data_IF_025586224565
#
_entry.id   IF_025586224565
#
_cell.length_a   1.000
_cell.length_b   1.000
_cell.length_c   1.000
_cell.angle_alpha   90.00
_cell.angle_beta   90.00
_cell.angle_gamma   90.00
#
_symmetry.space_group_name_H-M   'P 1'
#
loop_
_entity.id
_entity.type
_entity.pdbx_description
1 polymer ?
#
# COMPACT_ATOMS: atom_id res chain seq x y z
N UNK A 1 -0.33 6.06 -2.70
CA UNK A 1 -1.50 5.69 -3.55
C UNK A 1 -1.62 4.61 -4.00
N UNK A 2 -3.01 4.04 -4.40
CA UNK A 2 -3.02 2.53 -4.40
C UNK A 2 -4.10 2.76 -5.53
N UNK A 3 -4.06 1.80 -6.68
CA UNK A 3 -5.08 1.87 -7.86
C UNK A 3 -5.93 0.56 -7.82
N UNK A 4 -6.58 -0.01 -8.67
CA UNK A 4 -7.42 -0.94 -8.94
C UNK A 4 -6.31 -2.34 -9.13
N UNK A 5 -5.21 -2.20 -8.73
CA UNK A 5 -4.33 -3.17 -9.20
C UNK A 5 -4.26 -3.88 -7.54
N UNK A 6 -4.26 -3.48 -6.82
CA UNK A 6 -4.34 -3.95 -5.07
C UNK A 6 -5.66 -3.44 -4.62
N UNK A 7 -6.17 -2.45 -3.40
CA UNK A 7 -7.11 -1.97 -3.06
C UNK A 7 -7.58 -0.44 -3.18
N UNK A 8 -6.76 0.00 -4.06
CA UNK A 8 -7.62 0.95 -4.72
C UNK A 8 -8.53 1.10 -5.70
N UNK A 9 -9.60 2.07 -6.08
CA UNK A 9 -10.81 2.02 -6.95
C UNK A 9 -10.64 2.56 -7.91
N UNK A 10 -9.51 3.33 -8.40
CA UNK A 10 -9.67 4.24 -9.79
C UNK A 10 -8.24 3.29 -10.56
N UNK A 11 -8.30 3.36 -11.88
CA UNK A 11 -7.58 3.04 -12.90
C UNK A 11 -6.03 3.99 -12.55
N UNK A 12 -4.68 3.32 -12.70
CA UNK A 12 -3.66 4.13 -13.06
C UNK A 12 -4.13 5.38 -13.99
N UNK A 13 -4.44 5.34 -15.11
CA UNK A 13 -5.06 5.98 -16.08
C UNK A 13 -5.81 7.49 -15.16
N UNK A 14 -6.79 7.33 -14.21
CA UNK A 14 -7.73 8.01 -14.02
C UNK A 14 -6.73 8.67 -12.54
N UNK A 15 -5.75 8.11 -12.10
CA UNK A 15 -5.21 8.26 -10.82
C UNK A 15 -3.71 9.35 -11.87
N UNK A 16 -3.58 9.46 -12.99
CA UNK A 16 -2.53 10.30 -13.22
C UNK A 16 -3.02 11.85 -14.36
N UNK A 17 -4.42 11.37 -14.56
CA UNK A 17 -5.28 12.60 -14.94
C UNK A 17 -5.99 13.43 -13.54
N UNK A 18 -5.73 12.94 -12.29
CA UNK A 18 -6.25 13.88 -10.97
C UNK A 18 -4.78 14.35 -10.99
N UNK A 19 -3.87 13.35 -11.06
CA UNK A 19 -1.98 14.52 -10.78
C UNK A 19 -2.44 15.50 -11.84
N UNK A 20 -2.55 15.46 -12.61
CA UNK A 20 -2.04 16.68 -13.78
C UNK A 20 -3.08 17.89 -13.74
N UNK A 21 -4.32 17.47 -13.42
CA UNK A 21 -5.61 18.63 -12.64
C UNK A 21 -5.10 19.14 -11.71
N UNK A 22 -4.34 18.45 -10.66
CA UNK A 22 -3.63 19.08 -9.43
C UNK A 22 -2.33 19.82 -9.46
N UNK A 23 -1.77 19.52 -10.77
CA UNK A 23 -0.37 20.21 -10.76
C UNK A 23 0.80 19.21 -10.10
N UNK A 24 0.72 18.15 -9.76
CA UNK A 24 1.51 17.08 -9.31
C UNK A 24 2.80 17.27 -10.32
N UNK A 25 3.71 17.47 -9.66
CA UNK A 25 5.23 17.46 -10.39
C UNK A 25 6.16 16.02 -10.48
N UNK A 26 5.18 14.58 -9.61
CA UNK A 26 6.00 13.99 -9.06
C UNK A 26 4.91 13.04 -8.38
N UNK A 27 4.71 11.29 -8.92
CA UNK A 27 3.94 10.61 -8.20
C UNK A 27 4.35 9.17 -8.12
N UNK A 28 4.26 8.16 -6.94
CA UNK A 28 4.44 6.83 -7.36
C UNK A 28 3.12 6.37 -7.35
N UNK A 29 2.98 4.87 -8.00
CA UNK A 29 1.77 4.18 -7.24
C UNK A 29 2.40 3.26 -6.57
N UNK A 30 1.79 2.93 -5.03
CA UNK A 30 2.39 2.03 -4.42
C UNK A 30 1.29 0.78 -3.80
N UNK A 31 0.92 0.25 -5.26
CA UNK A 31 -0.06 -0.99 -4.81
C UNK A 31 0.43 -1.88 -3.93
N UNK A 32 -0.39 -3.05 -3.11
CA UNK A 32 0.46 -3.26 -2.18
C UNK A 32 0.66 -4.90 -2.60
N UNK A 33 1.56 -5.17 -2.43
CA UNK A 33 2.36 -5.94 -2.38
C UNK A 33 2.62 -6.83 -4.30
N UNK A 34 2.46 -5.34 -5.09
CA UNK A 34 2.05 -5.20 -6.31
C UNK A 34 2.90 -4.39 -7.34
N UNK A 35 3.23 -4.33 -8.31
CA UNK A 35 3.88 -3.65 -9.35
C UNK A 35 3.40 -3.47 -10.33
N UNK A 36 2.45 -4.39 -11.01
CA UNK A 36 1.52 -4.30 -12.67
C UNK A 36 1.18 -3.11 -12.92
N UNK A 37 0.51 -2.35 -11.80
CA UNK A 37 0.36 -1.01 -11.97
C UNK A 37 1.45 -0.18 -12.49
N UNK A 38 2.65 0.22 -12.30
CA UNK A 38 3.36 0.86 -12.59
C UNK A 38 3.00 1.41 -14.36
N UNK A 39 3.31 0.00 -14.77
CA UNK A 39 3.62 -0.07 -16.43
C UNK A 39 2.45 0.61 -17.20
N UNK A 40 1.27 0.05 -16.15
CA UNK A 40 -0.02 0.83 -16.88
C UNK A 40 -0.15 2.28 -16.76
N UNK A 41 0.64 2.48 -15.83
CA UNK A 41 0.76 4.10 -15.55
C UNK A 41 1.52 4.60 -16.61
N UNK A 42 2.36 4.39 -16.98
CA UNK A 42 3.53 4.92 -17.98
C UNK A 42 2.87 4.56 -19.18
N UNK A 43 2.42 3.56 -19.40
CA UNK A 43 1.21 3.65 -20.85
C UNK A 43 0.36 4.25 -21.17
N UNK A 44 -0.08 5.07 -19.27
CA UNK A 44 -1.38 6.48 -19.77
C UNK A 44 -0.31 7.57 -19.67
N UNK A 45 0.58 7.75 -19.03
CA UNK A 45 1.98 8.95 -19.30
C UNK A 45 1.95 9.15 -20.70
N UNK A 46 2.64 8.43 -21.82
CA UNK A 46 2.34 8.79 -23.22
C UNK A 46 1.34 9.33 -23.71
N UNK A 47 0.07 8.74 -23.27
CA UNK A 47 -1.32 9.34 -23.57
C UNK A 47 -1.43 10.68 -23.30
N UNK A 48 -1.73 10.56 -21.82
CA UNK A 48 -1.95 11.82 -21.35
C UNK A 48 -0.96 13.07 -20.62
N UNK A 49 0.20 12.71 -20.59
CA UNK A 49 1.52 13.37 -20.38
C UNK A 49 2.59 13.52 -21.47
N UNK A 50 2.45 13.25 -22.26
CA UNK A 50 3.69 12.94 -23.47
C UNK A 50 5.09 13.39 -23.28
N UNK A 51 5.18 14.82 -22.42
CA UNK A 51 6.02 15.58 -22.35
C UNK A 51 6.75 14.95 -21.10
N UNK A 52 6.51 14.43 -20.36
CA UNK A 52 6.45 13.39 -19.00
C UNK A 52 6.99 15.25 -17.68
N UNK A 53 5.49 15.83 -17.81
CA UNK A 53 5.59 16.71 -16.76
C UNK A 53 5.33 16.54 -15.20
N UNK A 54 4.94 15.06 -15.25
CA UNK A 54 5.07 14.85 -13.82
C UNK A 54 5.95 13.23 -13.95
N UNK A 55 7.17 13.58 -13.32
CA UNK A 55 7.95 12.67 -13.08
C UNK A 55 7.22 11.31 -11.98
N UNK A 56 7.11 10.17 -12.46
CA UNK A 56 7.13 9.07 -12.77
C UNK A 56 8.04 7.79 -11.93
N UNK A 57 7.60 7.58 -10.13
CA UNK A 57 8.85 6.83 -9.47
C UNK A 57 8.13 5.69 -9.19
N UNK A 58 9.05 4.55 -9.66
CA UNK A 58 8.51 2.97 -9.55
C UNK A 58 8.23 3.28 -7.57
N UNK A 59 7.42 2.39 -7.38
CA UNK A 59 6.72 1.96 -6.01
C UNK A 59 6.15 1.31 -5.63
N UNK A 60 6.19 0.57 -4.50
CA UNK A 60 5.35 -0.42 -4.32
C UNK A 60 5.12 -0.56 -2.68
N UNK A 61 3.95 -0.61 -1.84
CA UNK A 61 3.58 -0.88 -0.43
C UNK A 61 3.73 -1.97 -0.43
N UNK A 62 5.11 -3.10 0.31
CA UNK A 62 5.36 -3.98 0.86
C UNK A 62 4.79 -4.33 2.28
N UNK A 63 3.89 -5.83 2.14
CA UNK A 63 3.46 -5.82 3.79
C UNK A 63 4.12 -6.61 4.31
N UNK A 64 4.52 -6.29 5.62
CA UNK A 64 5.54 -6.88 6.34
C UNK A 64 5.07 -7.65 7.87
N UNK A 65 5.46 -7.92 8.66
CA UNK A 65 4.79 -8.22 10.19
C UNK A 65 6.33 -8.05 11.33
N UNK A 66 6.15 -7.42 12.24
CA UNK A 66 7.00 -7.04 13.29
C UNK A 66 6.20 -7.04 14.56
N UNK A 67 6.48 -8.08 15.15
CA UNK A 67 5.94 -8.88 16.80
C UNK A 67 4.41 -9.32 16.09
N UNK A 68 3.88 -8.52 17.10
CA UNK A 68 2.18 -8.36 17.09
C UNK A 68 1.30 -7.64 16.01
N UNK A 69 2.18 -6.89 15.21
CA UNK A 69 1.83 -5.89 14.20
C UNK A 69 2.31 -6.46 13.12
N UNK A 70 1.03 -5.70 11.91
CA UNK A 70 1.36 -5.46 10.48
C UNK A 70 2.07 -4.11 9.93
N UNK A 71 3.30 -4.33 9.46
CA UNK A 71 4.10 -3.16 9.22
C UNK A 71 4.08 -3.22 7.55
N UNK A 72 3.85 -1.72 7.05
CA UNK A 72 4.12 -1.62 5.52
C UNK A 72 5.55 -0.89 4.98
N UNK A 73 5.93 -1.12 3.83
CA UNK A 73 7.42 -0.90 3.63
C UNK A 73 7.28 -0.14 2.13
N UNK A 74 7.75 1.23 1.71
CA UNK A 74 7.76 1.46 1.09
C UNK A 74 8.45 1.36 0.24
N UNK A 75 8.46 0.85 -1.39
CA UNK A 75 9.86 0.47 -1.91
C UNK A 75 9.63 1.54 -3.15
N UNK A 76 11.23 2.25 -3.52
CA UNK A 76 10.93 3.03 -4.32
C UNK A 76 11.97 2.81 -5.29
N UNK A 77 12.38 3.27 -6.36
CA UNK A 77 13.55 3.62 -7.60
C UNK A 77 14.04 2.34 -7.81
N UNK A 78 13.03 0.79 -7.57
CA UNK A 78 13.77 -0.36 -8.10
C UNK A 78 13.35 -0.84 -9.07
N UNK A 79 14.59 -1.80 -9.58
CA UNK A 79 14.39 -2.35 -11.15
C UNK A 79 12.96 -2.99 -11.01
N UNK A 80 12.40 -2.71 -12.06
CA UNK A 80 10.90 -3.85 -12.03
C UNK A 80 11.68 -4.81 -12.54
N UNK A 81 12.13 -5.03 -12.96
CA UNK A 81 12.58 -6.60 -13.79
C UNK A 81 13.29 -7.40 -12.71
N UNK A 82 13.78 -6.58 -11.97
CA UNK A 82 14.98 -7.59 -11.07
C UNK A 82 14.23 -9.16 -10.51
N UNK A 83 14.85 -10.13 -10.77
CA UNK A 83 14.25 -11.22 -10.72
C UNK A 83 13.77 -11.68 -9.10
N UNK A 84 14.88 -11.34 -7.83
CA UNK A 84 14.40 -11.43 -6.56
C UNK A 84 13.42 -10.74 -6.52
N UNK A 85 13.31 -9.69 -6.54
CA UNK A 85 11.70 -8.64 -6.49
C UNK A 85 10.66 -9.43 -7.15
N UNK A 86 10.50 -9.91 -8.26
CA UNK A 86 9.73 -10.54 -9.31
C UNK A 86 9.08 -12.04 -8.36
N UNK A 87 10.11 -13.12 -8.44
CA UNK A 87 10.03 -13.86 -7.62
C UNK A 87 9.17 -14.18 -5.99
N UNK A 88 9.34 -12.74 -5.37
CA UNK A 88 8.86 -12.66 -4.18
C UNK A 88 7.83 -11.98 -4.45
N UNK A 89 7.01 -11.23 -5.42
CA UNK A 89 5.73 -10.61 -5.64
C UNK A 89 5.07 -12.37 -6.01
N UNK A 90 5.28 -12.91 -7.17
CA UNK A 90 4.90 -13.61 -7.41
C UNK A 90 4.30 -14.61 -6.25
N UNK A 91 5.68 -15.21 -5.46
CA UNK A 91 5.28 -16.02 -4.17
C UNK A 91 4.23 -15.58 -3.57
N UNK A 92 4.29 -14.04 -2.73
CA UNK A 92 3.45 -13.14 -2.33
C UNK A 92 1.84 -13.13 -2.57
N UNK A 93 1.44 -13.09 -3.99
CA UNK A 93 0.44 -13.09 -4.91
C UNK A 93 -0.55 -14.89 -4.47
N UNK A 94 1.04 -15.56 -5.14
CA UNK A 94 0.22 -16.95 -4.61
C UNK A 94 -0.07 -17.43 -3.25
N UNK A 95 0.35 -17.12 -1.81
CA UNK A 95 0.08 -16.87 -0.91
C UNK A 95 -1.26 -16.13 -0.47
N UNK A 96 -1.43 -14.77 -1.44
CA UNK A 96 -2.33 -13.94 -0.98
C UNK A 96 -3.72 -14.77 -1.69
N UNK A 97 -3.73 -14.98 -2.79
CA UNK A 97 -4.68 -16.39 -3.12
C UNK A 97 -5.29 -17.14 -2.66
N UNK A 98 -4.48 -18.08 -1.99
CA UNK A 98 -4.66 -19.64 -1.13
C UNK A 98 -5.77 -19.13 0.32
N UNK A 99 -4.63 -17.75 0.92
CA UNK A 99 -5.75 -17.43 1.62
C UNK A 99 -6.92 -16.79 1.21
N UNK A 100 -6.96 -16.20 0.45
CA UNK A 100 -8.49 -15.50 -0.10
C UNK A 100 -9.52 -16.70 -0.23
N UNK A 101 -8.96 -17.51 -0.90
CA UNK A 101 -9.88 -18.63 -0.90
C UNK A 101 -10.49 -19.65 0.54
N UNK A 102 -9.21 -19.57 1.30
CA UNK A 102 -9.58 -20.06 2.26
C UNK A 102 -10.22 -19.39 3.27
N UNK A 103 -10.31 -18.04 3.22
CA UNK A 103 -11.28 -17.01 3.93
C UNK A 103 -12.79 -17.45 3.42
N UNK A 104 -12.86 -17.54 1.55
CA UNK A 104 -14.11 -18.02 1.27
C UNK A 104 -14.94 -19.15 1.99
N UNK A 105 -13.93 -20.17 1.61
CA UNK A 105 -14.03 -21.82 2.43
C UNK A 105 -14.92 -21.63 4.08
N UNK A 106 -14.35 -20.82 4.69
CA UNK A 106 -14.40 -20.58 6.00
C UNK A 106 -15.57 -19.56 6.21
N UNK A 107 -15.71 -18.48 5.39
CA UNK A 107 -17.11 -17.65 5.58
C UNK A 107 -18.65 -18.55 5.03
N UNK A 108 -18.12 -19.61 4.09
CA UNK A 108 -19.71 -20.62 3.35
C UNK A 108 -19.49 -21.11 4.64
N UNK A 109 -18.90 -21.43 5.09
CA UNK A 109 -18.90 -22.89 6.23
C UNK A 109 -19.81 -22.08 7.68
N UNK A 110 -19.71 -20.70 7.83
CA UNK A 110 -20.44 -19.94 8.81
C UNK A 110 -21.60 -19.94 8.10
N UNK A 111 -21.98 -19.73 7.09
CA UNK A 111 -23.43 -19.53 6.21
C UNK A 111 -23.44 -17.93 6.12
N UNK A 112 -22.14 -17.45 5.71
CA UNK A 112 -21.65 -16.31 5.01
C UNK A 112 -21.29 -16.62 3.25
N UNK A 113 -22.95 -16.86 2.32
CA UNK A 113 -22.71 -17.46 1.12
C UNK A 113 -21.89 -16.43 0.34
N UNK A 114 -20.46 -16.30 -0.20
CA UNK A 114 -19.62 -16.08 -1.00
C UNK A 114 -18.63 -17.02 -1.71
N UNK A 115 -18.58 -16.65 -3.04
CA UNK A 115 -17.35 -17.17 -3.86
C UNK A 115 -16.55 -16.67 -5.08
N UNK A 116 -15.34 -17.19 -4.89
CA UNK A 116 -13.99 -16.50 -5.97
C UNK A 116 -14.68 -16.28 -7.38
N UNK A 117 -16.11 -16.75 -8.17
CA UNK A 117 -16.46 -15.95 -9.36
C UNK A 117 -16.65 -14.61 -8.97
N UNK A 118 -17.57 -14.24 -7.54
CA UNK A 118 -18.50 -13.62 -7.53
C UNK A 118 -17.24 -12.17 -7.34
N UNK A 119 -16.11 -12.48 -6.58
CA UNK A 119 -14.53 -11.62 -6.43
C UNK A 119 -13.99 -11.05 -7.53
N UNK A 120 -14.26 -12.23 -8.46
CA UNK A 120 -13.31 -11.99 -10.09
C UNK A 120 -14.08 -11.10 -10.94
N UNK A 121 -15.05 -11.35 -10.56
CA UNK A 121 -16.37 -10.48 -11.07
C UNK A 121 -16.72 -9.03 -10.99
N UNK A 122 -16.60 -8.95 -10.02
CA UNK A 122 -16.73 -7.83 -9.03
C UNK A 122 -15.06 -6.50 -9.41
N UNK A 123 -14.22 -7.51 -8.70
CA UNK A 123 -12.72 -7.04 -9.04
C UNK A 123 -11.49 -7.07 -9.81
N UNK A 124 -12.37 -7.25 -11.46
CA UNK A 124 -11.63 -8.20 -12.56
C UNK A 124 -10.02 -7.84 -13.28
N UNK A 125 -9.56 -6.72 -12.43
CA UNK A 125 -8.47 -5.92 -12.55
C UNK A 125 -7.60 -5.95 -11.87
N UNK A 126 -7.78 -6.65 -10.47
CA UNK A 126 -7.29 -6.55 -9.21
C UNK A 126 -6.40 -7.90 -9.30
N UNK A 127 -5.02 -7.14 -9.15
CA UNK A 127 -4.01 -8.62 -9.10
C UNK A 127 -3.52 -9.18 -7.50
N UNK A 128 -4.03 -8.03 -6.24
CA UNK A 128 -3.42 -8.34 -5.26
C UNK A 128 -5.07 -8.61 -4.13
N UNK A 129 -5.86 -9.43 -3.98
CA UNK A 129 -6.99 -9.48 -3.54
C UNK A 129 -6.69 -9.58 -2.09
N UNK A 130 -7.91 -8.87 -1.39
CA UNK A 130 -7.54 -8.45 0.45
C UNK A 130 -8.92 -8.71 0.79
N UNK A 131 -8.68 -8.30 2.21
CA UNK A 131 -9.82 -8.39 2.88
C UNK A 131 -10.88 -7.39 2.38
N UNK A 132 -10.65 -6.28 2.11
CA UNK A 132 -11.46 -5.54 1.58
C UNK A 132 -12.07 -5.84 0.46
N UNK A 133 -11.58 -6.62 -0.42
CA UNK A 133 -12.40 -7.56 -1.43
C UNK A 133 -13.95 -8.05 -0.91
N UNK A 134 -13.19 -9.16 0.30
CA UNK A 134 -14.03 -10.19 0.40
C UNK A 134 -14.90 -9.39 1.22
N UNK A 135 -14.56 -8.34 1.75
CA UNK A 135 -15.56 -7.41 3.07
C UNK A 135 -16.71 -6.91 2.15
N UNK A 136 -16.40 -6.58 1.29
CA UNK A 136 -17.58 -5.78 -0.17
C UNK A 136 -18.45 -6.87 -0.50
N UNK A 137 -18.24 -8.06 -1.14
CA UNK A 137 -18.59 -9.36 -1.06
C UNK A 137 -20.03 -9.37 0.03
N UNK A 138 -19.40 -9.60 1.35
CA UNK A 138 -19.82 -9.76 2.01
C UNK A 138 -21.24 -8.39 2.62
N UNK A 139 -21.01 -7.45 2.11
CA UNK A 139 -21.28 -5.75 2.52
C UNK A 139 -22.66 -6.19 1.23
N UNK A 140 -22.21 -6.58 -0.12
CA UNK A 140 -23.35 -6.83 -0.91
C UNK A 140 -24.12 -7.96 -0.69
N UNK A 141 -23.95 -9.12 -0.09
CA UNK A 141 -24.57 -10.40 0.07
C UNK A 141 -25.39 -9.46 1.23
N UNK A 142 -25.48 -9.16 2.06
CA UNK A 142 -25.74 -8.10 2.91
C UNK A 142 -25.74 -9.16 4.09
N UNK A 143 -24.85 -9.28 4.35
CA UNK A 143 -23.69 -9.99 5.82
C UNK A 143 -23.24 -9.21 7.08
N UNK A 144 -22.57 -7.52 6.40
CA UNK A 144 -23.05 -6.77 6.75
C UNK A 144 -22.71 -5.28 6.66
N UNK A 145 -23.12 -4.09 7.05
CA UNK A 145 -23.80 -3.33 6.73
C UNK A 145 -22.09 -2.04 5.83
N UNK A 146 -21.55 -2.08 6.76
CA UNK A 146 -20.30 -1.63 5.94
C UNK A 146 -18.78 -2.22 6.49
N UNK A 147 -17.73 -1.81 6.17
CA UNK A 147 -15.88 -2.46 6.02
C UNK A 147 -16.38 -2.71 7.57
N UNK A 148 -16.45 -1.62 8.74
CA UNK A 148 -15.93 -1.78 10.07
C UNK A 148 -16.91 -3.06 10.73
N UNK A 149 -17.77 -2.85 10.60
CA UNK A 149 -18.58 -4.33 10.61
C UNK A 149 -18.10 -5.59 10.11
N UNK A 150 -17.41 -5.74 8.82
CA UNK A 150 -17.20 -6.56 8.69
C UNK A 150 -15.97 -6.90 9.37
N UNK A 151 -14.74 -6.08 9.72
CA UNK A 151 -13.61 -6.19 10.61
C UNK A 151 -13.69 -6.27 11.80
N UNK A 152 -14.51 -5.91 12.56
CA UNK A 152 -14.98 -5.87 13.56
C UNK A 152 -15.94 -7.26 14.15
N UNK A 153 -16.47 -7.81 13.23
CA UNK A 153 -17.52 -9.01 13.36
C UNK A 153 -16.57 -10.39 12.39
N UNK A 154 -17.36 -10.52 11.22
CA UNK A 154 -17.04 -11.66 10.07
C UNK A 154 -15.65 -11.33 10.09
N UNK A 155 -14.86 -10.82 9.70
CA UNK A 155 -13.56 -11.28 9.44
C UNK A 155 -12.54 -10.26 10.90
N UNK A 156 -12.98 -10.56 12.07
CA UNK A 156 -12.00 -10.21 12.99
C UNK A 156 -10.79 -11.20 13.36
N UNK A 157 -9.80 -10.63 13.82
CA UNK A 157 -9.26 -11.86 14.36
C UNK A 157 -9.36 -13.13 14.78
N UNK A 158 -10.13 -13.00 16.02
CA UNK A 158 -10.68 -14.54 16.27
C UNK A 158 -11.70 -14.90 16.02
N UNK A 159 -12.49 -14.78 14.65
CA UNK A 159 -13.72 -14.99 14.19
C UNK A 159 -13.24 -16.34 13.16
N UNK A 160 -14.18 -17.19 13.16
CA UNK A 160 -14.45 -18.53 12.42
C UNK A 160 -13.25 -18.18 11.11
N UNK A 161 -14.04 -17.27 10.50
CA UNK A 161 -13.73 -17.21 9.30
C UNK A 161 -12.57 -16.20 8.81
N UNK A 162 -11.63 -15.97 9.86
CA UNK A 162 -10.20 -14.95 10.22
C UNK A 162 -9.16 -16.33 9.40
N UNK A 163 -8.47 -15.85 8.19
CA UNK A 163 -7.27 -16.52 8.12
C UNK A 163 -6.04 -15.54 8.37
N UNK A 164 -4.83 -15.83 9.20
CA UNK A 164 -3.79 -14.53 9.20
C UNK A 164 -3.41 -14.53 7.71
N UNK A 165 -2.68 -13.82 7.56
CA UNK A 165 -1.74 -13.64 6.48
C UNK A 165 -0.27 -14.43 7.03
N UNK A 166 0.59 -14.42 5.19
CA UNK A 166 2.02 -15.25 5.91
C UNK A 166 2.83 -13.81 6.22
N UNK A 167 3.40 -14.41 7.34
CA UNK A 167 4.29 -13.30 8.11
C UNK A 167 5.89 -13.48 7.27
N UNK A 168 6.41 -11.93 7.04
CA UNK A 168 7.29 -11.60 6.45
C UNK A 168 8.45 -10.94 7.30
N UNK A 169 9.13 -11.02 7.56
CA UNK A 169 10.01 -9.95 8.60
C UNK A 169 10.55 -8.57 7.68
N UNK A 170 10.62 -7.63 8.56
CA UNK A 170 10.98 -6.73 7.79
C UNK A 170 12.57 -6.78 7.33
N UNK A 171 12.92 -7.16 8.02
CA UNK A 171 14.35 -7.08 7.27
C UNK A 171 14.78 -7.70 6.12
N UNK A 172 13.65 -8.53 5.76
CA UNK A 172 13.89 -9.57 4.47
C UNK A 172 13.43 -8.88 3.53
N UNK A 173 12.17 -7.76 3.57
CA UNK A 173 11.65 -6.82 3.05
C UNK A 173 12.79 -5.81 2.88
N UNK A 174 13.40 -5.52 3.38
CA UNK A 174 14.13 -4.03 2.91
C UNK A 174 15.42 -4.65 1.93
N UNK A 175 15.78 -5.93 2.55
CA UNK A 175 16.91 -6.99 1.59
C UNK A 175 16.59 -7.25 0.41
N UNK A 176 15.11 -7.77 0.42
CA UNK A 176 14.82 -7.64 -1.23
C UNK A 176 14.74 -6.44 -2.34
N UNK A 177 14.50 -5.06 -1.90
CA UNK A 177 14.31 -3.62 -2.09
C UNK A 177 15.60 -3.11 -2.56
N UNK A 178 16.51 -3.72 -1.34
CA UNK A 178 18.14 -3.26 -1.77
C UNK A 178 18.42 -3.82 -2.69
N UNK A 179 18.10 -5.63 -2.95
CA UNK A 179 18.65 -5.94 -3.75
C UNK A 179 17.91 -5.97 -5.56
N UNK A 180 16.86 -5.40 -5.61
CA UNK A 180 16.28 -4.49 -6.41
C UNK A 180 17.06 -2.97 -7.01
N UNK A 181 17.64 -2.69 -6.07
CA UNK A 181 18.58 -1.45 -6.48
C UNK A 181 17.76 -0.35 -5.47
N UNK A 182 16.68 -0.55 -5.14
CA UNK A 182 15.60 0.55 -4.31
C UNK A 182 15.94 0.92 -3.20
N UNK A 183 15.17 1.68 -2.49
CA UNK A 183 15.13 2.46 -1.31
C UNK A 183 13.79 1.97 -0.49
N UNK A 184 14.03 1.66 0.67
CA UNK A 184 13.75 0.96 1.49
C UNK A 184 12.90 2.06 2.63
N UNK A 185 11.60 2.56 2.79
CA UNK A 185 11.15 3.77 3.81
C UNK A 185 9.88 2.64 4.86
N UNK A 186 10.25 3.31 5.58
CA UNK A 186 9.28 3.02 7.02
C UNK A 186 7.70 3.45 6.75
N UNK A 187 6.27 3.15 5.96
CA UNK A 187 5.43 3.53 5.65
C UNK A 187 4.57 4.44 6.71
N UNK A 188 4.12 4.93 6.60
CA UNK A 188 2.92 5.56 8.01
C UNK A 188 3.18 5.05 9.22
N UNK A 189 4.31 5.82 10.10
CA UNK A 189 4.67 5.34 11.76
C UNK A 189 3.66 4.94 12.33
N UNK A 190 3.16 6.10 12.15
CA UNK A 190 1.74 6.17 13.15
C UNK A 190 1.06 5.02 13.40
N UNK A 191 0.41 4.33 12.37
CA UNK A 191 -0.40 3.27 12.00
C UNK A 191 0.45 1.49 12.72
N UNK A 192 1.65 2.07 13.34
CA UNK A 192 2.48 0.67 13.98
C UNK A 192 1.40 1.07 15.68
N UNK A 193 1.22 2.78 15.68
CA UNK A 193 0.45 2.53 17.08
C UNK A 193 1.72 1.92 18.16
N UNK A 194 2.65 1.85 18.08
CA UNK A 194 3.75 2.07 18.58
C UNK A 194 5.01 2.44 18.61
N UNK A 195 5.29 3.85 19.41
CA UNK A 195 6.97 4.52 19.19
C UNK A 195 8.09 3.46 19.41
N UNK A 196 7.37 2.86 20.37
CA UNK A 196 8.81 1.96 21.15
C UNK A 196 9.03 0.81 19.82
N UNK A 197 8.10 0.06 19.19
CA UNK A 197 8.24 -0.26 17.85
C UNK A 197 9.03 -0.05 16.42
N UNK A 198 8.46 1.51 16.20
CA UNK A 198 8.93 1.96 15.49
C UNK A 198 10.39 2.21 15.78
N UNK A 199 10.71 2.57 17.16
CA UNK A 199 12.59 2.95 17.32
C UNK A 199 12.86 1.97 17.45
N UNK A 200 12.43 0.55 17.62
CA UNK A 200 13.35 -0.63 17.30
C UNK A 200 13.38 -0.84 15.81
N UNK A 201 12.40 -0.77 14.90
CA UNK A 201 12.49 -1.58 13.62
C UNK A 201 13.26 -0.10 12.87
N UNK A 202 13.77 0.96 13.63
CA UNK A 202 14.86 2.28 13.04
C UNK A 202 16.22 1.52 13.39
N UNK A 203 16.51 0.47 14.18
CA UNK A 203 17.86 0.04 13.68
C UNK A 203 17.81 -1.20 12.61
N UNK A 204 17.08 -1.27 11.72
CA UNK A 204 17.09 -2.03 10.57
C UNK A 204 17.52 -0.87 9.67
N UNK A 205 18.04 -1.24 8.06
CA UNK A 205 19.04 -0.30 7.46
C UNK A 205 17.73 0.24 6.23
N UNK A 206 16.86 0.80 7.12
CA UNK A 206 15.80 1.55 6.19
C UNK A 206 16.68 2.60 5.90
N UNK A 207 16.22 3.48 4.29
CA UNK A 207 16.74 4.37 4.17
C UNK A 207 16.18 5.98 4.02
N UNK A 208 14.88 5.86 4.45
CA UNK A 208 13.66 6.84 4.65
C UNK A 208 12.62 6.25 5.53
N UNK A 209 12.13 6.97 6.10
CA UNK A 209 10.72 7.26 6.72
C UNK A 209 9.30 8.42 5.91
N UNK A 210 8.57 7.96 5.92
CA UNK A 210 7.18 8.82 5.31
C UNK A 210 6.89 9.39 6.99
N UNK A 211 7.27 10.90 6.57
CA UNK A 211 6.87 11.99 7.68
C UNK A 211 5.56 12.44 7.61
N UNK A 212 5.42 12.84 6.28
CA UNK A 212 4.12 13.47 5.60
C UNK A 212 3.40 12.02 5.43
N UNK A 213 2.09 12.13 6.23
CA UNK A 213 0.80 11.56 5.79
C UNK A 213 -0.13 11.81 6.04
N UNK A 214 -1.55 11.16 5.39
CA UNK A 214 -2.40 12.04 5.33
C UNK A 214 -3.41 11.76 7.35
N UNK A 215 -2.47 11.08 7.66
CA UNK A 215 -3.48 10.39 8.99
C UNK A 215 -2.14 10.96 10.12
N UNK A 216 -1.56 11.15 9.80
CA UNK A 216 -0.09 12.19 10.69
C UNK A 216 -0.79 13.48 10.94
N UNK A 217 -0.86 14.01 11.99
CA UNK A 217 -1.44 15.69 12.56
C UNK A 217 0.11 16.16 12.71
N UNK A 218 0.27 17.59 12.91
CA UNK A 218 1.18 18.11 13.03
C UNK A 218 2.41 17.79 14.04
N UNK A 219 2.01 17.17 15.15
CA UNK A 219 3.02 16.60 16.54
C UNK A 219 3.21 14.91 16.00
N UNK A 220 2.73 14.60 15.29
CA UNK A 220 2.93 13.30 14.95
C UNK A 220 4.88 13.09 13.69
N UNK A 221 3.89 14.70 12.55
CA UNK A 221 5.20 15.35 12.04
C UNK A 221 6.48 15.78 12.46
N UNK A 222 6.18 16.32 13.48
CA UNK A 222 7.58 16.75 14.23
C UNK A 222 8.37 15.47 15.06
N UNK A 223 7.75 14.80 15.63
CA UNK A 223 8.02 13.55 16.03
C UNK A 223 8.92 12.45 15.28
N UNK A 224 8.15 12.46 13.74
CA UNK A 224 8.87 12.04 12.67
C UNK A 224 10.01 12.17 12.17
N UNK A 225 10.04 13.32 11.70
CA UNK A 225 11.17 14.18 11.54
C UNK A 225 12.45 14.29 12.54
N UNK A 226 12.02 14.06 14.11
CA UNK A 226 13.04 14.32 15.18
C UNK A 226 13.96 12.41 14.87
N UNK A 227 13.10 11.63 14.56
CA UNK A 227 13.65 9.85 14.72
C UNK A 227 13.97 10.00 13.25
N UNK A 228 13.89 10.54 12.26
CA UNK A 228 14.25 10.37 10.32
C UNK A 228 15.66 11.27 10.81
N UNK A 229 15.73 12.27 11.75
CA UNK A 229 16.83 12.69 11.87
C UNK A 229 18.13 12.06 12.63
N UNK A 230 17.57 11.70 13.70
CA UNK A 230 18.65 11.03 14.68
C UNK A 230 19.02 9.77 13.71
N UNK A 231 17.84 9.07 12.96
CA UNK A 231 18.64 7.80 12.27
C UNK A 231 19.40 8.02 10.58
N UNK A 232 19.40 9.32 10.63
CA UNK A 232 20.01 9.68 9.18
C UNK A 232 19.26 9.26 7.85
N UNK A 233 18.03 9.17 8.10
CA UNK A 233 17.13 8.75 7.04
C UNK A 233 16.43 9.81 6.46
N UNK A 234 16.59 9.99 5.42
CA UNK A 234 15.22 11.00 4.34
C UNK A 234 13.92 10.66 4.59
N UNK A 235 13.74 11.88 3.84
CA UNK A 235 12.01 11.98 4.00
C UNK A 235 11.44 11.91 3.07
N UNK A 236 10.60 11.12 3.12
CA UNK A 236 9.32 10.75 2.15
C UNK A 236 7.92 11.27 2.79
N UNK A 237 6.81 11.77 1.70
CA UNK A 237 5.32 11.23 2.33
C UNK A 237 4.21 10.84 1.16
N UNK A 238 3.32 11.10 1.80
CA UNK A 238 2.31 10.18 1.08
C UNK A 238 0.65 10.89 0.90
N UNK A 239 -0.11 10.76 0.43
CA UNK A 239 -1.32 10.29 0.15
C UNK A 239 -2.30 9.51 1.10
N UNK A 240 -1.95 8.02 0.92
CA UNK A 240 -2.13 6.94 0.95
C UNK A 240 -4.11 6.75 0.10
N UNK A 241 -3.83 7.46 -0.72
CA UNK A 241 -4.83 7.57 -1.80
C UNK A 241 -5.72 6.61 -2.26
N UNK A 242 -7.25 6.05 -1.51
CA UNK A 242 -7.70 5.02 -2.40
C UNK A 242 -8.84 4.76 -3.32
N UNK A 243 -9.22 6.24 -2.91
CA UNK A 243 -10.75 6.95 -4.09
C UNK A 243 -11.94 6.07 -3.35
N UNK A 244 -11.50 5.32 -2.08
CA UNK A 244 -12.77 4.69 -1.60
C UNK A 244 -13.48 5.77 -0.43
N UNK A 245 -14.99 5.58 -0.56
CA UNK A 245 -15.94 7.01 0.04
C UNK A 245 -15.63 6.51 1.15
N UNK A 246 -15.17 7.99 2.21
CA UNK A 246 -15.05 7.71 3.56
C UNK A 246 -13.83 6.98 4.29
N UNK A 247 -13.00 6.60 3.51
CA UNK A 247 -10.92 6.58 3.44
C UNK A 247 -10.93 7.87 3.44
N UNK A 248 -10.07 8.62 3.88
CA UNK A 248 -9.05 9.49 4.26
C UNK A 248 -7.92 9.42 3.25
N UNK A 249 -7.40 10.31 2.52
CA UNK A 249 -8.34 11.65 1.78
C UNK A 249 -9.10 11.02 1.42
N UNK A 250 -10.62 11.86 0.94
CA UNK A 250 -11.79 11.76 0.45
C UNK A 250 -11.70 11.72 -1.41
N UNK A 251 -10.31 12.86 -1.69
CA UNK A 251 -10.68 13.03 -2.70
C UNK A 251 -8.99 12.94 -3.23
N UNK A 252 -8.72 12.47 -4.23
CA UNK A 252 -7.27 13.63 -5.03
C UNK A 252 -6.71 14.77 -4.72
N UNK A 253 -5.88 14.85 -4.08
CA UNK A 253 -5.36 16.15 -3.77
C UNK A 253 -5.61 16.60 -2.51
N UNK A 254 -6.41 16.27 -1.96
CA UNK A 254 -6.98 16.73 -0.66
C UNK A 254 -5.53 16.64 0.10
N UNK A 255 -4.49 15.97 0.03
CA UNK A 255 -3.09 15.53 0.85
C UNK A 255 -1.74 15.64 -0.03
N UNK A 256 -1.39 17.01 -0.62
CA UNK A 256 -0.22 16.81 -1.56
C UNK A 256 1.11 17.13 -0.67
N UNK A 257 2.23 16.76 -0.75
CA UNK A 257 3.63 17.32 -0.03
C UNK A 257 4.19 18.22 -1.15
N UNK A 258 5.06 18.68 -0.34
CA UNK A 258 5.73 20.11 -1.04
C UNK A 258 7.03 19.17 -1.20
N UNK A 259 7.66 19.44 -2.91
CA UNK A 259 8.92 19.17 -2.62
C UNK A 259 10.38 19.62 -1.98
N UNK A 260 10.08 21.01 -1.06
CA UNK A 260 10.97 21.35 -0.20
C UNK A 260 10.38 20.28 1.13
N UNK A 261 9.55 19.57 1.21
CA UNK A 261 9.76 18.81 2.59
C UNK A 261 10.24 17.76 1.99
N UNK A 262 10.11 17.33 0.96
CA UNK A 262 10.59 15.87 0.59
C UNK A 262 12.20 15.77 -0.14
N UNK A 263 12.74 17.23 -0.09
CA UNK A 263 14.07 17.38 -0.58
C UNK A 263 15.45 16.76 -0.97
N UNK A 264 15.39 15.93 0.03
CA UNK A 264 16.34 14.68 -0.16
C UNK A 264 16.02 14.19 -1.35
N UNK A 265 14.91 13.32 -0.55
CA UNK A 265 14.51 12.15 -1.43
C UNK A 265 14.85 12.51 -2.78
N UNK A 266 13.98 13.53 -3.44
CA UNK A 266 14.22 13.96 -4.56
C UNK A 266 15.46 14.27 -5.26
N UNK A 267 16.15 14.20 -4.82
CA UNK A 267 17.79 14.58 -4.97
C UNK A 267 18.56 13.23 -4.91
N UNK A 268 17.30 12.03 -4.85
CA UNK A 268 18.19 10.63 -4.96
C UNK A 268 17.27 10.25 -6.15
N UNK A 269 16.81 10.74 -6.67
CA UNK A 269 16.11 10.18 -8.24
C UNK A 269 16.52 10.71 -9.30
#
# INVERSE_FOLDING_TARGET
MHSIFSDGVETPKDLLQHAIDCNVSMMALTDHDEIDGIQALRAAQKELDPNESIKIVNGCEFSADYKDKSIHILGYCFDENNKDLIDFITFFKGKREERIDEIIRRCNNEGYYITKEELIKQFPDTKAYGRPHIGKLLIDGGYAKDINDVFKGILRKDSPCYVPKVKVEVPYIIDIIHKAGGLAVMAHPKLVTSDEYVLEMLNYDFDGMEVYHSKHNDDDVERYKEFAKKHKLFITGGSDYHGIVGKKPDRFGDYLVSGKDVSEFISLL
#
